data_IF_632157776381
#
_entry.id   IF_632157776381
#
_cell.length_a   1.000
_cell.length_b   1.000
_cell.length_c   1.000
_cell.angle_alpha   90.00
_cell.angle_beta   90.00
_cell.angle_gamma   90.00
#
_symmetry.space_group_name_H-M   'P 1'
#
loop_
_entity.id
_entity.type
_entity.pdbx_description
1 polymer ?
#
# COMPACT_ATOMS: atom_id res chain seq x y z
N UNK A 1 -27.44 -33.86 6.67
CA UNK A 1 -26.73 -32.44 6.95
C UNK A 1 -27.52 -31.24 6.62
N UNK A 2 -27.48 -30.12 7.21
CA UNK A 2 -28.05 -29.03 7.04
C UNK A 2 -27.27 -28.73 5.96
N UNK A 3 -28.05 -28.52 4.99
CA UNK A 3 -28.08 -28.11 3.27
C UNK A 3 -27.17 -26.54 3.63
N UNK A 4 -27.55 -25.53 4.43
CA UNK A 4 -27.36 -24.36 4.52
C UNK A 4 -27.39 -23.55 5.84
N UNK A 5 -26.26 -23.03 5.34
CA UNK A 5 -25.41 -22.28 6.54
C UNK A 5 -26.14 -21.07 7.06
N UNK A 6 -25.43 -20.59 7.89
CA UNK A 6 -26.07 -18.87 8.71
C UNK A 6 -25.38 -17.98 7.66
N UNK A 7 -26.26 -17.27 7.34
CA UNK A 7 -26.34 -16.04 6.40
C UNK A 7 -26.01 -15.00 7.58
N UNK A 8 -25.58 -14.96 8.97
CA UNK A 8 -25.74 -13.69 9.67
C UNK A 8 -24.59 -13.50 9.78
N UNK A 9 -23.25 -13.52 8.83
CA UNK A 9 -21.99 -13.35 9.35
C UNK A 9 -21.85 -12.79 7.79
N UNK A 10 -22.40 -12.95 6.57
CA UNK A 10 -22.37 -11.83 5.59
C UNK A 10 -22.36 -9.95 5.81
N UNK A 11 -21.10 -9.80 5.09
CA UNK A 11 -20.98 -8.25 5.47
C UNK A 11 -20.51 -7.47 6.50
N UNK A 12 -21.12 -8.73 8.06
CA UNK A 12 -20.18 -8.43 9.09
C UNK A 12 -19.15 -7.46 9.16
N UNK A 13 -18.02 -7.53 8.80
CA UNK A 13 -17.18 -7.02 8.95
C UNK A 13 -16.94 -5.61 7.97
N UNK A 14 -17.23 -5.58 6.61
CA UNK A 14 -17.67 -4.39 5.90
C UNK A 14 -18.43 -3.22 6.35
N UNK A 15 -19.79 -3.87 7.10
CA UNK A 15 -20.44 -2.70 7.73
C UNK A 15 -19.96 -2.44 9.05
N UNK A 16 -19.26 -3.35 9.50
CA UNK A 16 -18.21 -2.41 11.20
C UNK A 16 -16.94 -1.58 10.67
N UNK A 17 -16.40 -1.59 9.78
CA UNK A 17 -15.66 -0.82 9.32
C UNK A 17 -16.13 0.41 8.45
N UNK A 18 -15.58 1.61 9.59
CA UNK A 18 -15.88 3.15 8.99
C UNK A 18 -15.61 3.80 7.47
N UNK A 19 -16.50 4.32 6.59
CA UNK A 19 -16.14 4.85 5.48
C UNK A 19 -15.12 5.46 5.86
N UNK A 20 -13.51 5.07 5.07
CA UNK A 20 -12.53 6.27 5.19
C UNK A 20 -11.86 7.11 3.73
N UNK A 21 -12.55 8.49 3.32
CA UNK A 21 -12.68 9.20 2.75
C UNK A 21 -10.53 8.96 1.64
N UNK A 22 -10.61 8.88 0.32
CA UNK A 22 -9.39 8.93 -0.26
C UNK A 22 -8.52 10.45 -0.31
N UNK A 23 -7.51 10.39 0.40
CA UNK A 23 -6.62 11.50 -0.07
C UNK A 23 -6.31 11.97 -1.54
N UNK A 24 -6.90 13.44 -1.84
CA UNK A 24 -6.22 13.91 -2.73
C UNK A 24 -4.75 13.56 -3.37
N UNK A 25 -4.38 13.09 -4.48
CA UNK A 25 -3.15 12.36 -5.00
C UNK A 25 -2.55 13.32 -6.46
N UNK A 26 -1.71 14.06 -6.46
CA UNK A 26 -1.26 14.71 -7.87
C UNK A 26 -0.28 14.13 -7.95
N UNK A 27 0.13 13.44 -9.48
CA UNK A 27 0.61 12.99 -10.19
C UNK A 27 2.21 14.01 -10.60
N UNK A 28 3.62 13.66 -10.10
CA UNK A 28 4.37 14.15 -10.89
C UNK A 28 4.76 13.83 -12.56
N UNK A 29 5.24 14.94 -13.46
CA UNK A 29 5.66 14.62 -14.69
C UNK A 29 6.68 13.14 -14.71
N UNK A 30 6.61 12.69 -15.52
CA UNK A 30 7.65 11.46 -15.78
C UNK A 30 8.87 11.44 -15.47
N UNK A 31 9.75 12.52 -15.88
CA UNK A 31 11.24 12.99 -15.81
C UNK A 31 10.95 13.59 -14.39
N UNK A 32 10.57 14.15 -13.53
CA UNK A 32 10.51 14.43 -11.97
C UNK A 32 10.54 13.02 -11.51
N UNK A 33 9.55 12.77 -11.64
CA UNK A 33 9.71 11.19 -11.08
C UNK A 33 10.28 10.07 -11.45
N UNK A 34 11.38 10.05 -12.78
CA UNK A 34 12.45 9.48 -12.93
C UNK A 34 13.98 9.51 -11.63
N UNK A 35 13.95 11.15 -11.98
CA UNK A 35 14.99 11.55 -11.17
C UNK A 35 14.81 11.62 -9.54
N UNK A 36 13.84 11.41 -9.07
CA UNK A 36 13.51 10.91 -7.36
C UNK A 36 13.78 9.55 -7.48
N UNK A 37 13.35 8.85 -7.87
CA UNK A 37 13.40 7.27 -7.94
C UNK A 37 15.13 6.98 -8.05
N UNK A 38 15.77 7.87 -9.20
CA UNK A 38 17.15 7.61 -8.78
C UNK A 38 17.81 7.84 -7.69
N UNK A 39 17.42 9.22 -7.11
CA UNK A 39 18.20 9.31 -5.87
C UNK A 39 17.53 8.44 -4.57
N UNK A 40 16.21 8.19 -4.69
CA UNK A 40 16.41 7.24 -3.87
C UNK A 40 17.04 5.57 -3.84
N UNK A 41 17.05 5.34 -4.85
CA UNK A 41 17.36 4.49 -5.07
C UNK A 41 19.25 4.10 -5.28
N UNK A 42 20.03 5.07 -5.65
CA UNK A 42 21.13 5.20 -5.59
C UNK A 42 21.92 5.72 -4.96
N UNK A 43 21.50 7.19 -4.27
CA UNK A 43 22.23 7.81 -3.43
C UNK A 43 21.67 7.70 -2.11
N UNK A 44 20.20 7.65 -1.96
CA UNK A 44 19.86 7.14 -0.53
C UNK A 44 19.86 5.78 -0.13
N UNK A 45 20.07 4.64 -0.74
CA UNK A 45 20.30 3.36 -1.01
C UNK A 45 18.24 3.08 -0.39
N UNK A 46 17.10 3.71 -0.98
CA UNK A 46 16.36 3.43 -0.37
C UNK A 46 15.49 2.77 -1.40
N UNK A 47 14.08 1.88 -1.25
CA UNK A 47 13.05 1.60 -2.16
C UNK A 47 12.10 2.87 -2.28
N UNK A 48 12.32 2.75 -3.53
CA UNK A 48 11.19 4.14 -3.66
C UNK A 48 9.96 3.52 -3.80
N UNK A 49 8.62 4.24 -2.97
CA UNK A 49 7.23 3.95 -3.05
C UNK A 49 6.62 3.65 -1.85
N UNK A 50 5.84 3.17 -1.43
CA UNK A 50 5.02 2.68 0.10
C UNK A 50 6.36 2.04 0.74
N UNK A 51 6.73 3.10 1.45
CA UNK A 51 8.00 1.97 2.74
C UNK A 51 7.02 1.48 3.54
N UNK A 52 6.66 0.24 3.02
CA UNK A 52 5.70 -0.66 4.33
C UNK A 52 6.59 -0.83 5.73
N UNK A 53 6.29 -0.72 6.92
CA UNK A 53 7.49 -1.32 7.86
C UNK A 53 7.24 -3.01 7.80
N UNK A 54 8.48 -3.66 8.11
CA UNK A 54 9.24 -4.77 7.90
C UNK A 54 9.52 -5.02 6.44
N UNK A 55 9.37 -4.08 5.78
CA UNK A 55 10.63 -4.38 4.36
C UNK A 55 12.39 -4.13 5.19
N UNK A 56 12.43 -5.21 4.99
CA UNK A 56 13.98 -5.27 5.94
C UNK A 56 14.80 -4.73 4.62
N UNK A 57 15.87 -3.43 5.24
CA UNK A 57 16.66 -2.75 4.35
C UNK A 57 17.52 -4.05 3.73
N UNK A 58 17.43 -4.39 2.52
CA UNK A 58 18.26 -5.71 1.75
C UNK A 58 19.77 -4.96 2.23
N UNK A 59 20.01 -5.35 2.91
CA UNK A 59 21.81 -4.92 3.48
C UNK A 59 22.55 -5.26 1.96
N UNK A 60 22.81 -4.30 1.30
CA UNK A 60 23.70 -4.97 0.17
C UNK A 60 24.87 -5.29 0.87
N UNK A 61 25.53 -6.55 0.37
CA UNK A 61 26.67 -6.76 0.73
C UNK A 61 27.67 -5.86 0.18
#
# INVERSE_FOLDING_TARGET
MPTHGSLTKAGKVRGQTPKVEGRKRVGTSASLRNKSNFRKRFILSRVPGQNKPGRRRRRRR
#
